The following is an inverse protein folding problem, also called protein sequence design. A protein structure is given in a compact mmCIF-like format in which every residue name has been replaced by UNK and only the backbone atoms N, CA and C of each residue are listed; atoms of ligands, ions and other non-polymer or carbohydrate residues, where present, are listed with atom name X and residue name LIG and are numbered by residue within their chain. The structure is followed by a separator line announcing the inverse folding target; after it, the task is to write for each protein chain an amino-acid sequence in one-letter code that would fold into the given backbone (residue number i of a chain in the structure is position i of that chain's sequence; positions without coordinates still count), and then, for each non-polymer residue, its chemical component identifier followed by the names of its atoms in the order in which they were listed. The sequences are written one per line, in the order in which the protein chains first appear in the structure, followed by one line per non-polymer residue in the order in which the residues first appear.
data_IF_769388703563
#
_entry.id   IF_769388703563
#
_cell.length_a   1.000
_cell.length_b   1.000
_cell.length_c   1.000
_cell.angle_alpha   90.00
_cell.angle_beta   90.00
_cell.angle_gamma   90.00
#
_symmetry.space_group_name_H-M   'P 1'
#
loop_
_entity.id
_entity.type
_entity.pdbx_description
1 polymer ?
#
# COMPACT_ATOMS: atom_id res chain seq x y z
N UNK A 1 -19.17 -7.15 -7.19
CA UNK A 1 -18.78 -7.29 -5.85
C UNK A 1 -17.20 -6.59 -6.13
N UNK A 2 -17.16 -5.36 -5.44
CA UNK A 2 -15.42 -4.84 -6.02
C UNK A 2 -14.45 -5.28 -4.47
N UNK A 3 -13.63 -5.58 -5.68
CA UNK A 3 -12.04 -5.80 -4.76
C UNK A 3 -11.82 -4.26 -3.89
N UNK A 4 -11.45 -4.89 -2.92
CA UNK A 4 -10.66 -4.00 -1.90
C UNK A 4 -8.78 -4.33 -2.22
N UNK A 5 -8.53 -2.95 -1.94
CA UNK A 5 -7.14 -2.82 -2.31
C UNK A 5 -6.24 -2.65 -1.27
N UNK A 6 -5.27 -3.29 -1.04
CA UNK A 6 -4.10 -3.02 -0.03
C UNK A 6 -2.87 -1.86 0.00
N UNK A 7 -2.87 -1.10 0.55
CA UNK A 7 -1.87 -0.52 0.56
C UNK A 7 -1.29 -0.52 1.95
N UNK A 8 0.42 -0.88 2.45
CA UNK A 8 1.18 -0.99 3.26
C UNK A 8 2.20 0.33 2.77
N UNK A 9 1.67 1.65 3.45
CA UNK A 9 2.85 2.81 3.28
C UNK A 9 2.15 3.58 2.72
N UNK A 10 1.63 4.76 2.66
CA UNK A 10 0.78 5.88 1.90
C UNK A 10 1.70 6.70 1.99
N UNK A 11 2.70 6.91 0.85
CA UNK A 11 3.30 8.23 0.91
C UNK A 11 3.28 8.43 -0.34
N UNK A 12 4.20 9.60 -0.86
CA UNK A 12 4.12 10.58 -1.98
C UNK A 12 3.82 9.22 -3.23
N UNK A 13 4.62 8.35 -3.47
CA UNK A 13 4.48 7.47 -4.81
C UNK A 13 3.10 6.49 -4.95
N UNK A 14 2.77 5.91 -3.34
CA UNK A 14 1.44 5.36 -3.21
C UNK A 14 0.55 6.23 -3.55
N UNK A 15 0.35 7.48 -3.36
CA UNK A 15 -0.50 8.72 -3.48
C UNK A 15 -0.70 8.67 -5.26
N UNK A 16 0.89 9.32 -6.07
CA UNK A 16 0.74 9.31 -7.45
C UNK A 16 0.04 7.94 -7.93
N UNK A 17 -0.10 6.69 -7.60
CA UNK A 17 -0.92 5.91 -8.36
C UNK A 17 -2.32 5.69 -7.90
N UNK A 18 -2.16 5.63 -6.50
CA UNK A 18 -3.57 5.67 -6.16
C UNK A 18 -4.75 6.75 -6.70
N UNK A 19 -4.06 8.29 -6.71
CA UNK A 19 -5.09 9.12 -6.48
C UNK A 19 -5.84 9.25 -7.83
N UNK A 20 -4.83 9.58 -9.06
CA UNK A 20 -5.38 9.44 -10.49
C UNK A 20 -6.86 8.21 -10.60
N UNK A 21 -6.31 6.89 -9.95
CA UNK A 21 -7.62 6.09 -10.16
C UNK A 21 -8.50 6.54 -9.20
N UNK A 22 -8.71 7.16 -8.22
CA UNK A 22 -9.26 7.10 -7.46
C UNK A 22 -10.04 8.85 -8.38
N UNK A 23 -9.61 10.11 -8.83
CA UNK A 23 -10.00 10.94 -9.50
C UNK A 23 -10.86 10.47 -10.65
N UNK A 24 -10.50 9.04 -11.69
CA UNK A 24 -11.20 8.92 -12.57
C UNK A 24 -12.29 7.67 -12.51
N UNK A 25 -12.72 7.31 -10.85
CA UNK A 25 -13.69 6.74 -10.75
C UNK A 25 -13.51 5.31 -10.98
N UNK A 26 -12.25 4.86 -11.48
CA UNK A 26 -11.95 3.40 -11.72
C UNK A 26 -11.92 2.46 -10.37
N UNK A 27 -11.66 3.09 -9.34
CA UNK A 27 -11.75 2.66 -7.85
C UNK A 27 -12.40 3.26 -7.52
N UNK A 28 -12.93 2.87 -5.93
CA UNK A 28 -13.84 4.40 -5.29
C UNK A 28 -13.05 4.23 -3.61
N UNK A 29 -13.21 5.20 -2.48
CA UNK A 29 -12.66 5.25 -1.94
C UNK A 29 -12.67 4.12 -0.66
N UNK A 30 -14.06 3.41 -0.67
CA UNK A 30 -13.97 2.45 0.63
C UNK A 30 -13.59 1.23 0.19
N UNK A 31 -12.34 1.31 -1.27
CA UNK A 31 -11.95 -0.01 -1.66
C UNK A 31 -10.58 0.27 -1.07
N UNK A 32 -10.15 0.97 -0.91
CA UNK A 32 -8.92 1.64 -0.18
C UNK A 32 -8.91 1.03 1.40
N UNK A 33 -7.75 0.56 1.72
CA UNK A 33 -7.50 0.11 3.02
C UNK A 33 -5.87 0.05 3.06
N UNK A 34 -5.48 1.19 3.50
CA UNK A 34 -4.25 1.43 4.18
C UNK A 34 -3.57 1.60 5.52
N UNK A 35 -2.25 0.89 5.44
CA UNK A 35 -1.31 0.64 6.59
C UNK A 35 -0.44 2.30 6.94
N UNK A 36 -0.31 2.85 7.86
CA UNK A 36 0.60 3.47 7.86
C UNK A 36 1.41 3.23 9.58
N UNK A 37 2.48 3.95 9.32
CA UNK A 37 3.83 3.34 10.18
C UNK A 37 3.09 4.25 11.64
N UNK A 38 2.65 5.33 11.67
CA UNK A 38 2.46 6.31 13.14
C UNK A 38 1.37 7.09 12.95
N UNK A 39 0.75 7.07 14.27
CA UNK A 39 -0.48 8.21 14.54
C UNK A 39 -0.59 9.08 13.84
N UNK A 40 1.54 9.75 13.81
CA UNK A 40 0.75 11.25 12.98
C UNK A 40 0.72 11.46 11.33
N UNK A 41 0.93 10.39 10.97
CA UNK A 41 0.87 9.84 9.53
C UNK A 41 -0.91 9.54 9.24
N UNK A 42 -1.61 8.61 10.33
CA UNK A 42 -2.69 8.39 10.04
C UNK A 42 -3.44 9.62 10.39
N UNK A 43 -3.45 10.63 11.19
CA UNK A 43 -3.90 12.29 11.56
C UNK A 43 -3.80 13.00 10.09
N UNK A 44 -2.80 13.08 9.54
CA UNK A 44 -2.29 13.77 8.00
C UNK A 44 -2.74 13.23 7.45
N UNK A 45 -3.24 11.88 6.73
CA UNK A 45 -4.33 11.50 6.01
C UNK A 45 -5.79 11.59 5.84
N UNK A 46 -6.17 11.27 7.33
CA UNK A 46 -7.28 11.74 7.46
C UNK A 46 -7.94 13.04 7.25
N UNK A 47 -7.11 14.03 8.17
CA UNK A 47 -6.61 15.53 7.66
C UNK A 47 -6.42 16.62 6.23
N UNK A 48 -6.24 15.42 5.49
CA UNK A 48 -5.46 16.13 4.54
C UNK A 48 -5.93 15.67 3.51
N UNK A 49 -5.83 14.16 3.43
CA UNK A 49 -5.93 13.40 2.09
C UNK A 49 -7.41 13.88 1.48
N UNK A 50 -7.53 14.02 0.34
CA UNK A 50 -8.59 14.69 -0.43
C UNK A 50 -9.92 13.20 -0.40
N UNK A 51 -9.37 12.49 -0.09
CA UNK A 51 -10.86 11.09 -0.07
C UNK A 51 -10.71 10.34 1.01
N UNK A 52 -12.14 10.15 1.21
CA UNK A 52 -11.97 9.31 2.69
C UNK A 52 -11.80 7.87 2.90
N UNK A 53 -10.78 7.51 2.49
CA UNK A 53 -9.98 6.39 2.55
C UNK A 53 -9.74 5.59 3.67
N UNK A 54 -9.87 4.04 3.93
CA UNK A 54 -9.57 2.83 5.57
C UNK A 54 -8.17 3.48 5.64
N UNK A 55 -7.54 4.23 6.73
CA UNK A 55 -7.04 4.12 7.42
C UNK A 55 -5.88 3.64 8.45
N UNK A 56 -5.61 2.85 8.80
CA UNK A 56 -5.13 1.89 9.97
C UNK A 56 -3.94 2.07 10.07
N UNK A 57 -3.06 2.29 11.52
CA UNK A 57 -1.87 2.20 11.88
C UNK A 57 -1.30 0.71 12.27
N UNK A 58 -0.10 0.22 11.93
CA UNK A 58 0.35 -0.67 11.89
C UNK A 58 0.72 -1.37 13.33
N UNK A 59 0.29 -2.44 13.79
CA UNK A 59 0.56 -3.21 14.93
C UNK A 59 -0.96 -2.91 15.61
N UNK A 60 -2.00 -2.39 14.48
CA UNK A 60 -3.64 -1.95 15.40
C UNK A 60 -4.29 -3.32 15.30
N UNK A 61 -5.35 -3.53 15.99
CA UNK A 61 -6.20 -5.02 15.82
C UNK A 61 -6.63 -5.17 14.61
N UNK A 62 -7.08 -3.80 13.90
CA UNK A 62 -7.24 -3.66 12.41
C UNK A 62 -6.29 -3.63 11.53
N UNK A 63 -4.92 -4.06 11.30
CA UNK A 63 -4.38 -4.66 10.63
C UNK A 63 -4.50 -5.59 9.54
N UNK A 64 -5.32 -6.47 9.97
CA UNK A 64 -5.45 -7.76 9.23
C UNK A 64 -6.48 -7.53 7.88
N UNK A 65 -7.31 -6.34 8.18
CA UNK A 65 -8.44 -5.74 7.07
C UNK A 65 -7.52 -5.36 6.35
N UNK A 66 -6.37 -4.62 6.41
CA UNK A 66 -5.29 -4.55 4.89
C UNK A 66 -4.84 -6.04 4.06
N UNK A 67 -4.19 -6.74 5.32
CA UNK A 67 -3.76 -7.89 4.77
C UNK A 67 -4.33 -9.37 4.24
N UNK A 68 -5.79 -8.67 4.26
CA UNK A 68 -6.89 -9.44 4.12
C UNK A 68 -7.20 -9.20 2.56
N UNK A 69 -6.83 -7.94 2.06
CA UNK A 69 -7.00 -7.53 0.50
C UNK A 69 -6.50 -8.79 -0.02
N UNK A 70 -6.79 -9.28 -1.45
CA UNK A 70 -6.49 -9.71 -2.51
C UNK A 70 -5.04 -9.32 -2.92
N UNK A 71 -5.59 -8.10 -3.57
CA UNK A 71 -4.21 -7.23 -3.90
C UNK A 71 -3.37 -6.03 -2.95
N UNK A 72 -2.30 -6.05 -3.06
CA UNK A 72 -1.70 -4.97 -1.69
C UNK A 72 -0.64 -4.89 -2.35
N UNK A 73 -0.19 -3.52 -2.19
CA UNK A 73 0.49 -2.76 -2.87
C UNK A 73 1.55 -2.45 -1.58
N UNK A 74 2.92 -2.52 -1.78
CA UNK A 74 3.59 -1.81 -0.68
C UNK A 74 4.47 -1.10 -1.13
N UNK A 75 4.32 -0.46 -0.11
CA UNK A 75 4.88 1.30 -0.65
C UNK A 75 5.48 2.21 0.58
N UNK A 76 6.22 1.04 1.41
CA UNK A 76 6.96 1.65 2.56
C UNK A 76 7.95 2.58 2.43
N UNK A 77 8.95 3.04 3.11
CA UNK A 77 10.16 3.54 3.03
C UNK A 77 11.14 2.57 2.92
N UNK A 78 12.44 2.17 2.61
CA UNK A 78 13.14 0.95 2.34
C UNK A 78 13.79 0.45 3.74
N UNK A 79 13.58 1.99 5.02
CA UNK A 79 14.41 1.47 5.77
C UNK A 79 13.25 1.05 6.84
N UNK A 80 11.77 1.12 6.20
CA UNK A 80 11.16 0.80 7.51
C UNK A 80 10.56 -0.78 6.82
N UNK A 81 11.00 -1.31 6.18
CA UNK A 81 10.51 -3.01 5.51
C UNK A 81 10.48 -4.30 6.65
N UNK A 82 11.73 -3.96 7.26
CA UNK A 82 11.84 -5.15 8.44
C UNK A 82 10.84 -4.93 9.20
N UNK A 83 10.27 -3.63 9.72
CA UNK A 83 9.13 -3.55 10.44
C UNK A 83 8.32 -4.33 10.13
N UNK A 84 7.76 -4.70 8.62
CA UNK A 84 6.33 -4.97 8.82
C UNK A 84 6.75 -6.55 8.25
N UNK A 85 5.66 -7.25 8.79
CA UNK A 85 4.89 -8.42 9.14
C UNK A 85 4.25 -8.69 8.23
N UNK A 86 4.21 -9.08 7.66
CA UNK A 86 2.56 -10.31 6.87
C UNK A 86 1.42 -10.51 7.97
N UNK A 87 0.42 -10.22 7.91
CA UNK A 87 -0.20 -11.11 8.20
C UNK A 87 -1.51 -12.04 7.26
N UNK A 88 -1.10 -13.51 7.40
CA UNK A 88 -1.36 -14.69 6.40
C UNK A 88 -2.87 -14.97 7.05
N UNK A 89 -3.86 -14.91 5.92
CA UNK A 89 -5.02 -15.35 5.65
C UNK A 89 -5.39 -16.84 4.80
N UNK A 90 -5.16 -18.09 5.47
CA UNK A 90 -5.18 -19.31 3.77
C UNK A 90 -6.61 -19.10 3.83
N UNK A 91 -7.41 -18.17 3.79
CA UNK A 91 -8.80 -18.38 3.03
C UNK A 91 -8.85 -17.22 1.70
N UNK A 92 -7.85 -16.47 1.92
CA UNK A 92 -7.11 -15.56 1.38
C UNK A 92 -6.44 -16.46 -0.18
N UNK A 93 -7.12 -16.93 -1.47
CA UNK A 93 -6.27 -16.95 -2.28
C UNK A 93 -6.10 -16.17 -3.32
N UNK A 94 -4.90 -16.03 -3.98
CA UNK A 94 -3.85 -15.87 -4.88
C UNK A 94 -3.63 -14.07 -4.38
N UNK A 95 -3.15 -14.32 -3.15
CA UNK A 95 -2.52 -13.54 -1.98
C UNK A 95 -1.74 -12.58 -3.35
N UNK A 96 -1.83 -11.18 -3.91
CA UNK A 96 -0.65 -10.32 -4.59
C UNK A 96 -0.20 -9.83 -3.81
N UNK A 97 0.85 -8.91 -3.68
CA UNK A 97 2.09 -8.10 -3.13
C UNK A 97 2.89 -7.66 -4.44
N UNK A 98 2.32 -6.20 -4.28
CA UNK A 98 2.96 -4.96 -5.74
C UNK A 98 3.98 -4.80 -4.79
N UNK A 99 5.24 -5.08 -4.98
CA UNK A 99 6.27 -4.08 -4.67
C UNK A 99 6.73 -2.76 -5.45
N UNK A 100 6.97 -2.01 -4.95
CA UNK A 100 7.39 -0.39 -5.43
C UNK A 100 8.58 0.13 -4.85
N UNK A 101 9.39 -0.93 -4.27
CA UNK A 101 10.23 -0.46 -3.42
C UNK A 101 11.81 -0.58 -3.95
N UNK A 102 12.24 0.62 -4.62
CA UNK A 102 13.81 0.69 -5.27
C UNK A 102 14.50 -0.40 -4.24
N UNK A 103 15.33 -0.91 -4.86
CA UNK A 103 16.53 -1.78 -4.05
C UNK A 103 16.62 -2.92 -3.44
N UNK A 104 14.98 -3.14 -3.18
CA UNK A 104 14.71 -4.60 -2.61
C UNK A 104 14.42 -5.58 -3.50
N UNK A 105 15.11 -6.45 -3.78
CA UNK A 105 15.06 -8.41 -4.73
C UNK A 105 13.87 -8.40 -4.70
N UNK A 106 13.40 -9.39 -5.60
CA UNK A 106 12.53 -10.51 -5.68
C UNK A 106 12.58 -11.64 -4.73
N UNK A 107 14.00 -11.49 -5.05
CA UNK A 107 14.56 -13.13 -3.85
C UNK A 107 13.97 -12.12 -1.48
N UNK A 108 14.88 -11.23 -1.78
CA UNK A 108 14.00 -10.44 -0.51
C UNK A 108 12.83 -10.43 -0.36
N UNK A 109 11.73 -9.99 -1.56
CA UNK A 109 10.62 -9.83 -0.48
C UNK A 109 9.82 -11.50 -0.26
N UNK A 110 10.26 -12.44 -1.26
CA UNK A 110 9.70 -13.86 -1.12
C UNK A 110 10.09 -14.26 0.33
N UNK A 111 11.38 -14.19 0.58
CA UNK A 111 12.00 -14.39 1.84
C UNK A 111 10.92 -13.94 2.66
N UNK A 112 10.92 -12.35 2.96
CA UNK A 112 10.14 -11.41 3.87
C UNK A 112 8.49 -11.85 3.75
N UNK A 113 7.92 -11.92 2.70
CA UNK A 113 6.18 -12.31 2.37
C UNK A 113 5.99 -13.82 2.13
N UNK A 114 6.71 -14.90 2.35
CA UNK A 114 6.62 -16.37 1.84
C UNK A 114 5.05 -16.67 1.33
N UNK A 115 4.19 -15.85 2.13
CA UNK A 115 2.88 -16.76 1.42
C UNK A 115 2.14 -15.57 0.87
N UNK A 116 2.78 -14.86 0.13
CA UNK A 116 2.26 -14.06 -0.79
C UNK A 116 2.79 -14.29 -2.00
N UNK A 117 2.31 -13.90 -3.58
CA UNK A 117 3.18 -13.87 -4.72
C UNK A 117 3.52 -12.14 -4.57
N UNK A 118 4.78 -12.23 -4.75
CA UNK A 118 5.20 -11.07 -4.50
C UNK A 118 5.53 -10.44 -6.36
N UNK A 119 5.49 -9.15 -6.60
CA UNK A 119 5.79 -8.54 -7.96
C UNK A 119 6.41 -7.30 -7.42
N UNK A 120 7.57 -7.23 -8.03
CA UNK A 120 8.71 -6.43 -8.29
C UNK A 120 8.06 -5.49 -9.25
N UNK A 121 7.59 -3.95 -8.95
CA UNK A 121 7.53 -3.19 -10.15
C UNK A 121 8.51 -1.44 -9.74
N UNK A 122 9.04 -1.43 -10.94
CA UNK A 122 10.35 -0.65 -11.31
C UNK A 122 9.32 1.00 -11.60
N UNK A 123 8.74 2.02 -10.67
CA UNK A 123 8.18 3.03 -10.94
C UNK A 123 8.92 4.08 -11.67
N UNK A 124 8.50 5.13 -12.54
CA UNK A 124 9.12 6.33 -13.05
C UNK A 124 7.59 7.09 -12.82
N UNK A 125 7.95 7.52 -11.68
CA UNK A 125 6.41 8.32 -11.86
C UNK A 125 7.28 10.04 -10.98
N UNK A 126 6.84 11.18 -11.38
CA UNK A 126 7.38 12.15 -11.41
C UNK A 126 6.84 12.23 -9.49
N UNK A 127 7.11 12.31 -8.42
CA UNK A 127 6.67 12.62 -7.56
C UNK A 127 6.61 14.14 -7.31
N UNK A 128 7.22 15.20 -7.56
CA UNK A 128 7.48 16.23 -7.73
C UNK A 128 5.80 16.97 -8.47
N UNK A 129 4.28 16.83 -8.19
CA UNK A 129 3.57 17.39 -8.46
C UNK A 129 3.36 18.88 -8.65
N UNK A 130 3.37 19.37 -10.15
CA UNK A 130 2.99 20.38 -10.49
C UNK A 130 4.36 20.71 -11.67
N UNK A 131 5.20 20.07 -11.41
CA UNK A 131 6.37 19.55 -12.05
C UNK A 131 6.36 18.66 -12.99
N UNK A 132 5.60 17.98 -12.89
CA UNK A 132 6.05 16.78 -13.27
C UNK A 132 6.95 16.33 -14.41
N UNK A 133 7.96 16.40 -14.14
CA UNK A 133 8.44 16.47 -15.19
C UNK A 133 9.12 16.22 -16.04
N UNK A 134 8.95 15.90 -15.95
CA UNK A 134 10.03 15.99 -16.64
C UNK A 134 10.07 15.25 -16.87
#
# INVERSE_FOLDING_TARGET
MKSKIGIIGFGNIAKAIITPLLDKKLINPDQIYCLVNSKKSLENIKKNYKYNINVFQVNSEYSNLVWDCQVKLLSVKPQHLQEINEIYNHKIKDNLLISILAGVSIEKLNYKFPNHNCVRVVTNIPIKVGKGLT
#
